data_IF_241921420529
#
_entry.id   IF_241921420529
#
_cell.length_a   1.000
_cell.length_b   1.000
_cell.length_c   1.000
_cell.angle_alpha   90.00
_cell.angle_beta   90.00
_cell.angle_gamma   90.00
#
_symmetry.space_group_name_H-M   'P 1'
#
loop_
_entity.id
_entity.type
_entity.pdbx_description
1 polymer ?
#
# COMPACT_ATOMS: atom_id res chain seq x y z
N UNK A 1 13.71 22.59 -19.18
CA UNK A 1 14.77 22.74 -18.36
C UNK A 1 15.40 21.00 -18.34
N UNK A 2 16.48 20.53 -18.97
CA UNK A 2 16.55 19.14 -18.85
C UNK A 2 16.94 18.38 -16.87
N UNK A 3 16.02 17.82 -16.83
CA UNK A 3 16.48 17.74 -15.22
C UNK A 3 17.34 16.47 -15.28
N UNK A 4 18.35 16.86 -14.03
CA UNK A 4 19.32 15.33 -13.55
C UNK A 4 19.00 14.19 -13.11
N UNK A 5 17.68 14.51 -13.12
CA UNK A 5 17.19 13.69 -12.69
C UNK A 5 16.30 12.47 -13.67
N UNK A 6 16.48 10.73 -13.76
CA UNK A 6 15.12 10.49 -14.82
C UNK A 6 14.12 9.54 -14.11
N UNK A 7 13.05 10.24 -13.75
CA UNK A 7 11.90 9.26 -13.58
C UNK A 7 12.00 7.92 -14.26
N UNK A 8 12.09 7.33 -15.32
CA UNK A 8 11.64 6.29 -15.50
C UNK A 8 12.88 5.42 -15.72
N UNK A 9 14.23 6.30 -15.81
CA UNK A 9 15.66 5.12 -15.92
C UNK A 9 15.32 4.98 -14.17
N UNK A 10 14.67 3.93 -14.00
CA UNK A 10 14.35 3.86 -12.20
C UNK A 10 13.55 2.40 -11.80
N UNK A 11 14.21 1.93 -10.99
CA UNK A 11 13.35 0.64 -10.20
C UNK A 11 12.46 0.91 -9.36
N UNK A 12 11.27 0.61 -9.65
CA UNK A 12 10.17 0.94 -8.66
C UNK A 12 9.61 -0.41 -8.18
N UNK A 13 9.32 -0.07 -6.70
CA UNK A 13 8.51 -1.80 -6.21
C UNK A 13 6.93 -1.54 -6.20
N UNK A 14 6.30 -2.75 -6.51
CA UNK A 14 5.33 -2.60 -6.94
C UNK A 14 4.16 -3.06 -6.40
N UNK A 15 4.33 -4.42 -5.62
CA UNK A 15 3.62 -5.27 -4.64
C UNK A 15 4.61 -6.09 -3.98
N UNK A 16 3.91 -6.78 -2.87
CA UNK A 16 4.45 -8.21 -2.68
C UNK A 16 3.94 -9.30 -3.31
N UNK A 17 5.02 -9.99 -3.63
CA UNK A 17 4.67 -11.41 -4.27
C UNK A 17 3.66 -12.19 -3.68
N UNK A 18 3.59 -12.09 -2.33
CA UNK A 18 2.47 -13.03 -1.52
C UNK A 18 1.41 -11.82 -1.66
N UNK A 19 0.78 -11.06 -2.05
CA UNK A 19 0.00 -10.40 -2.82
C UNK A 19 -0.59 -10.48 -4.22
N UNK A 20 -0.09 -11.05 -4.89
CA UNK A 20 -0.25 -11.54 -6.63
C UNK A 20 -0.64 -13.13 -6.30
N UNK A 21 -1.95 -13.23 -7.53
CA UNK A 21 -2.14 -14.66 -7.82
C UNK A 21 -1.52 -14.81 -8.88
N UNK A 22 -0.78 -16.17 -8.95
CA UNK A 22 0.36 -16.11 -10.27
C UNK A 22 -1.15 -16.87 -11.15
N UNK A 23 -2.52 -17.55 -11.02
CA UNK A 23 -3.11 -17.92 -12.25
C UNK A 23 -3.88 -16.69 -12.72
N UNK A 24 -3.78 -15.30 -12.61
CA UNK A 24 -4.77 -14.21 -13.11
C UNK A 24 -4.13 -12.91 -13.68
N UNK A 25 -3.87 -12.48 -14.27
CA UNK A 25 -3.33 -10.92 -14.98
C UNK A 25 -3.77 -10.27 -13.84
N UNK A 26 -2.80 -8.77 -13.29
CA UNK A 26 -3.11 -8.25 -12.26
C UNK A 26 -2.83 -6.89 -12.80
N UNK A 27 -3.56 -6.00 -12.69
CA UNK A 27 -3.28 -4.51 -13.66
C UNK A 27 -2.86 -3.96 -12.24
N UNK A 28 -1.85 -2.75 -12.80
CA UNK A 28 -0.92 -1.95 -12.02
C UNK A 28 -1.23 -0.45 -12.29
N UNK A 29 -0.55 0.66 -11.90
CA UNK A 29 -0.18 1.64 -12.08
C UNK A 29 1.16 2.45 -11.88
N UNK A 30 2.10 2.80 -13.09
CA UNK A 30 2.95 3.15 -12.34
C UNK A 30 3.37 4.74 -13.43
N UNK A 31 3.53 5.49 -12.62
CA UNK A 31 3.83 7.01 -13.05
C UNK A 31 2.96 7.34 -14.41
N UNK A 32 1.61 6.93 -14.52
CA UNK A 32 0.32 7.27 -14.57
C UNK A 32 0.33 6.28 -15.74
N UNK A 33 1.21 5.15 -16.16
CA UNK A 33 1.06 4.45 -16.89
C UNK A 33 0.68 2.95 -16.69
N UNK A 34 -0.54 2.85 -17.39
CA UNK A 34 -1.34 1.07 -16.88
C UNK A 34 -1.00 0.33 -17.39
N UNK A 35 -0.71 -0.54 -16.69
CA UNK A 35 0.80 -1.76 -16.64
C UNK A 35 -0.47 -3.01 -16.27
N UNK A 36 -0.25 -4.46 -17.06
CA UNK A 36 -0.52 -5.85 -16.15
C UNK A 36 0.61 -6.28 -16.27
N UNK A 37 0.52 -7.03 -15.27
CA UNK A 37 1.28 -7.98 -14.45
C UNK A 37 1.00 -9.45 -14.44
N UNK A 38 1.75 -10.12 -15.07
CA UNK A 38 1.21 -12.14 -14.56
C UNK A 38 2.38 -12.80 -14.79
N UNK A 39 2.14 -14.46 -14.22
CA UNK A 39 3.74 -15.53 -14.35
C UNK A 39 3.26 -15.91 -15.89
N UNK A 40 4.47 -16.18 -16.53
CA UNK A 40 4.94 -16.20 -18.11
C UNK A 40 5.12 -18.33 -17.73
N UNK A 41 4.99 -18.83 -18.72
CA UNK A 41 5.35 -20.05 -18.73
C UNK A 41 6.67 -20.66 -17.97
N UNK A 42 7.67 -19.61 -17.86
CA UNK A 42 8.57 -20.16 -17.16
C UNK A 42 8.94 -19.53 -15.64
N UNK A 43 7.65 -18.99 -15.08
CA UNK A 43 7.57 -19.05 -13.55
C UNK A 43 7.89 -17.09 -13.42
N UNK A 44 8.03 -16.26 -14.51
CA UNK A 44 8.67 -15.51 -14.53
C UNK A 44 7.78 -14.42 -14.17
N UNK A 45 7.56 -12.91 -13.57
CA UNK A 45 7.26 -11.68 -13.36
C UNK A 45 6.69 -11.33 -14.78
N UNK A 46 6.49 -10.69 -15.95
CA UNK A 46 6.19 -10.22 -17.35
C UNK A 46 5.68 -8.66 -16.74
N UNK A 47 5.87 -7.92 -16.92
CA UNK A 47 5.00 -6.25 -17.01
C UNK A 47 5.01 -5.63 -18.40
N UNK A 48 3.80 -5.82 -19.03
CA UNK A 48 2.97 -4.53 -20.68
C UNK A 48 2.48 -3.37 -19.55
N UNK A 49 2.48 -2.79 -21.33
CA UNK A 49 1.19 -2.02 -21.45
C UNK A 49 0.17 -2.70 -20.67
N UNK A 50 -1.27 -2.16 -20.33
CA UNK A 50 -2.11 -3.14 -20.21
C UNK A 50 -3.33 -2.59 -21.40
N UNK A 51 -3.02 -2.44 -22.34
CA UNK A 51 -3.79 -2.34 -23.50
C UNK A 51 -3.61 -2.84 -24.60
N UNK A 52 -4.69 -3.45 -25.43
CA UNK A 52 -4.65 -4.92 -26.14
C UNK A 52 -4.61 -3.77 -27.95
N UNK A 53 -3.74 -3.90 -28.28
CA UNK A 53 -3.32 -3.22 -29.44
C UNK A 53 -4.46 -3.31 -30.84
N UNK A 54 -5.56 -4.37 -30.42
CA UNK A 54 -6.83 -4.68 -31.54
C UNK A 54 -7.51 -3.66 -31.32
N UNK A 55 -8.37 -3.41 -29.76
CA UNK A 55 -9.47 -2.18 -29.55
C UNK A 55 -9.07 -2.08 -28.10
N UNK A 56 -8.16 -1.66 -27.47
CA UNK A 56 -8.15 -0.79 -26.72
C UNK A 56 -8.28 -1.62 -25.33
N UNK A 57 -8.50 -2.72 -25.77
CA UNK A 57 -9.36 -3.36 -24.22
C UNK A 57 -8.30 -3.52 -23.29
N UNK A 58 -8.51 -3.66 -22.22
CA UNK A 58 -7.33 -3.93 -20.81
C UNK A 58 -7.29 -5.30 -20.91
N UNK A 59 -5.80 -5.99 -21.08
CA UNK A 59 -4.87 -6.96 -20.56
C UNK A 59 -5.32 -7.92 -19.66
N UNK A 60 -5.29 -6.84 -18.35
CA UNK A 60 -5.73 -7.22 -16.94
C UNK A 60 -6.38 -7.48 -17.17
N UNK A 61 -8.38 -7.50 -17.78
CA UNK A 61 -9.26 -8.24 -17.71
C UNK A 61 -9.28 -9.81 -18.35
N UNK A 62 -8.00 -9.84 -18.49
CA UNK A 62 -8.02 -11.51 -19.46
C UNK A 62 -7.67 -12.41 -18.81
N UNK A 63 -7.17 -13.87 -19.35
CA UNK A 63 -6.87 -14.72 -18.61
C UNK A 63 -5.57 -15.21 -19.10
N UNK A 64 -4.39 -16.22 -18.54
CA UNK A 64 -3.02 -16.63 -18.68
C UNK A 64 -3.62 -18.01 -19.58
N UNK A 65 -3.38 -18.60 -20.32
CA UNK A 65 -3.57 -19.45 -21.38
C UNK A 65 -2.89 -20.56 -20.95
N UNK A 66 -3.21 -22.22 -21.53
CA UNK A 66 -2.35 -23.28 -21.41
C UNK A 66 -0.89 -22.86 -21.66
N UNK A 67 -0.36 -22.07 -22.58
CA UNK A 67 0.93 -21.74 -22.67
C UNK A 67 1.80 -20.83 -22.41
N UNK A 68 0.91 -20.34 -21.14
CA UNK A 68 1.49 -18.91 -20.42
C UNK A 68 1.42 -17.69 -20.88
N UNK A 69 0.60 -17.97 -22.03
CA UNK A 69 0.74 -16.05 -23.01
C UNK A 69 -0.60 -15.61 -21.88
N UNK A 70 -0.09 -14.43 -21.89
CA UNK A 70 -1.68 -13.12 -21.81
C UNK A 70 -2.77 -13.49 -22.65
N UNK A 71 -4.06 -13.84 -22.43
CA UNK A 71 -5.10 -13.95 -23.55
C UNK A 71 -6.04 -12.32 -23.04
N UNK A 72 -6.22 -11.75 -24.14
CA UNK A 72 -7.03 -10.89 -24.28
C UNK A 72 -8.76 -11.53 -24.37
N UNK A 73 -9.30 -10.78 -23.14
CA UNK A 73 -10.76 -11.13 -22.67
C UNK A 73 -11.55 -10.75 -24.15
N UNK A 74 -11.72 -9.34 -24.79
CA UNK A 74 -12.28 -9.34 -25.62
C UNK A 74 -12.54 -10.07 -26.67
N UNK A 75 -11.27 -10.82 -27.60
CA UNK A 75 -11.28 -11.44 -28.90
C UNK A 75 -10.57 -12.48 -29.13
N UNK A 76 -9.69 -12.85 -27.67
CA UNK A 76 -9.14 -13.57 -27.85
C UNK A 76 -7.67 -13.72 -28.20
N UNK A 77 -6.54 -12.88 -28.41
CA UNK A 77 -5.72 -12.49 -29.01
C UNK A 77 -4.51 -12.81 -28.11
N UNK A 78 -3.58 -13.41 -28.16
CA UNK A 78 -2.63 -13.86 -27.35
C UNK A 78 -1.12 -13.10 -27.25
N UNK A 79 -0.24 -12.92 -26.13
CA UNK A 79 0.70 -12.24 -26.17
C UNK A 79 1.52 -13.15 -25.02
N UNK A 80 2.70 -13.07 -25.82
CA UNK A 80 3.82 -13.82 -24.69
C UNK A 80 4.55 -12.73 -23.88
N UNK A 81 5.77 -13.58 -23.20
CA UNK A 81 6.72 -12.62 -22.11
C UNK A 81 7.58 -11.64 -22.83
N UNK A 82 7.66 -11.36 -24.77
CA UNK A 82 8.38 -10.42 -24.78
C UNK A 82 7.63 -9.21 -25.49
N UNK A 83 6.16 -9.38 -25.43
CA UNK A 83 5.14 -8.49 -26.49
C UNK A 83 4.84 -9.01 -27.42
N UNK A 84 5.20 -10.41 -27.90
CA UNK A 84 4.47 -10.88 -29.45
C UNK A 84 3.38 -11.44 -29.25
N UNK A 85 2.41 -10.68 -30.44
CA UNK A 85 1.51 -11.46 -30.33
C UNK A 85 1.53 -12.83 -31.23
N UNK A 86 1.07 -13.82 -30.14
CA UNK A 86 1.55 -15.60 -30.58
C UNK A 86 0.12 -15.65 -31.11
N UNK A 87 -1.25 -15.41 -31.09
CA UNK A 87 -1.77 -16.00 -31.96
C UNK A 87 -3.37 -14.94 -32.15
N UNK A 88 -4.43 -15.11 -32.76
CA UNK A 88 -5.29 -14.48 -33.43
C UNK A 88 -6.51 -15.06 -33.78
N UNK A 89 -7.16 -15.83 -32.43
CA UNK A 89 -8.09 -16.83 -33.15
C UNK A 89 -9.11 -16.70 -34.10
N UNK A 90 -9.43 -15.38 -34.61
CA UNK A 90 -10.45 -15.06 -35.88
C UNK A 90 -9.91 -15.54 -36.84
N UNK A 91 -8.87 -15.95 -37.11
CA UNK A 91 -7.80 -15.40 -38.32
C UNK A 91 -7.45 -17.27 -38.53
N UNK A 92 -8.27 -17.87 -39.57
CA UNK A 92 -8.12 -19.20 -39.91
C UNK A 92 -6.93 -19.84 -40.57
N UNK A 93 -6.50 -18.56 -41.58
CA UNK A 93 -5.52 -18.80 -42.49
C UNK A 93 -4.06 -18.27 -41.85
N UNK A 94 -3.03 -19.82 -42.31
CA UNK A 94 -2.07 -19.73 -41.37
C UNK A 94 -1.22 -18.01 -41.57
N UNK A 95 -1.17 -17.87 -43.16
CA UNK A 95 0.19 -17.09 -43.53
C UNK A 95 -0.75 -15.84 -43.04
N UNK A 96 -1.97 -15.05 -43.14
CA UNK A 96 -2.56 -14.15 -42.75
C UNK A 96 -2.35 -13.68 -41.06
N UNK A 97 -2.74 -15.13 -40.20
CA UNK A 97 -1.91 -15.36 -39.06
C UNK A 97 -0.27 -14.63 -38.69
N UNK A 98 0.52 -15.57 -39.40
CA UNK A 98 1.80 -15.30 -39.46
C UNK A 98 2.03 -13.62 -39.62
N UNK A 99 1.61 -13.27 -40.52
CA UNK A 99 1.93 -11.69 -41.30
C UNK A 99 1.50 -10.70 -40.24
N UNK A 100 0.02 -11.00 -39.61
CA UNK A 100 -0.63 -10.09 -38.39
C UNK A 100 0.35 -10.17 -36.91
N UNK A 101 0.62 -11.31 -36.82
CA UNK A 101 1.67 -11.60 -35.32
C UNK A 101 2.91 -11.25 -35.58
N UNK A 102 3.38 -11.00 -36.94
CA UNK A 102 4.74 -10.49 -37.04
C UNK A 102 4.47 -9.00 -37.27
N UNK A 103 3.53 -8.50 -37.79
CA UNK A 103 3.28 -6.94 -37.41
C UNK A 103 3.82 -6.51 -36.52
N UNK A 104 4.69 -5.11 -36.15
CA UNK A 104 4.92 -4.11 -35.16
C UNK A 104 3.57 -3.58 -34.21
N UNK A 105 2.51 -3.85 -35.45
CA UNK A 105 1.21 -2.86 -34.77
C UNK A 105 0.76 -3.89 -34.05
N UNK A 106 0.43 -5.20 -34.04
CA UNK A 106 0.37 -6.50 -33.18
C UNK A 106 1.02 -6.06 -31.71
N UNK A 107 2.74 -5.89 -31.98
CA UNK A 107 3.54 -6.00 -30.33
C UNK A 107 2.69 -4.96 -29.26
N UNK A 108 3.01 -5.85 -28.05
CA UNK A 108 3.24 -4.63 -26.91
C UNK A 108 4.60 -4.82 -26.39
N UNK A 109 4.65 -3.39 -25.89
CA UNK A 109 6.15 -3.05 -25.05
C UNK A 109 5.87 -3.74 -23.80
N UNK A 110 6.83 -4.16 -23.48
CA UNK A 110 7.30 -5.09 -22.21
C UNK A 110 8.19 -3.82 -21.05
N UNK A 111 8.25 -3.95 -20.27
CA UNK A 111 8.81 -3.40 -19.06
C UNK A 111 10.06 -4.70 -18.41
N UNK A 112 11.49 -4.11 -18.07
CA UNK A 112 12.15 -5.13 -16.98
C UNK A 112 11.60 -5.47 -15.75
N UNK A 113 11.18 -6.48 -15.43
CA UNK A 113 11.12 -7.11 -13.70
C UNK A 113 12.28 -7.81 -13.34
N UNK A 114 12.33 -7.45 -11.86
CA UNK A 114 12.89 -8.77 -11.01
C UNK A 114 12.03 -8.94 -9.85
N UNK A 115 12.39 -10.26 -9.14
CA UNK A 115 11.86 -9.88 -7.73
C UNK A 115 13.34 -9.90 -7.00
N UNK A 116 12.72 -8.72 -5.96
CA UNK A 116 13.83 -8.87 -4.83
C UNK A 116 13.30 -8.74 -3.47
N UNK A 117 13.81 -9.16 -2.60
CA UNK A 117 13.44 -9.25 -1.29
C UNK A 117 11.46 -9.37 -1.06
N UNK A 118 11.37 -10.19 -1.62
CA UNK A 118 9.84 -10.61 -1.59
C UNK A 118 8.68 -9.96 -2.19
N UNK A 119 9.28 -8.30 -2.85
CA UNK A 119 8.86 -7.55 -3.87
C UNK A 119 9.17 -7.91 -5.23
N UNK A 120 8.29 -7.92 -6.11
CA UNK A 120 8.10 -7.29 -7.56
C UNK A 120 8.24 -5.82 -7.80
N UNK A 121 9.68 -6.13 -9.01
CA UNK A 121 10.07 -4.58 -9.29
C UNK A 121 10.08 -4.33 -10.42
N UNK A 122 10.11 -3.03 -11.05
CA UNK A 122 9.16 -2.39 -12.65
C UNK A 122 10.53 -1.50 -12.50
N UNK A 123 11.16 -1.48 -13.70
CA UNK A 123 11.97 -0.84 -14.39
C UNK A 123 11.09 -0.25 -14.96
N UNK A 124 10.95 1.39 -14.88
CA UNK A 124 9.99 2.15 -15.37
C UNK A 124 9.79 3.14 -16.58
N UNK A 125 11.06 2.42 -17.57
CA UNK A 125 11.23 2.37 -19.07
C UNK A 125 10.96 1.41 -20.32
N UNK A 126 10.35 1.28 -21.16
CA UNK A 126 10.73 0.41 -21.93
C UNK A 126 10.69 1.18 -23.43
N UNK A 127 11.97 1.72 -23.64
CA UNK A 127 12.18 2.21 -24.90
C UNK A 127 13.67 0.86 -25.63
N UNK A 128 13.87 0.75 -26.41
CA UNK A 128 14.44 -0.12 -27.05
C UNK A 128 15.89 -0.46 -26.14
N UNK A 129 16.42 0.23 -25.39
CA UNK A 129 17.57 -0.12 -24.33
C UNK A 129 17.49 -0.39 -22.74
N UNK A 130 15.89 -0.28 -22.57
CA UNK A 130 15.36 -0.42 -21.30
C UNK A 130 15.98 -1.95 -20.99
N UNK A 131 16.17 -2.72 -21.47
CA UNK A 131 16.64 -4.24 -20.53
C UNK A 131 18.08 -3.65 -20.42
N UNK A 132 18.55 -3.60 -20.99
CA UNK A 132 19.87 -2.96 -21.49
C UNK A 132 20.45 -2.02 -19.84
N UNK A 133 19.72 -0.60 -19.88
CA UNK A 133 19.24 -0.08 -19.16
C UNK A 133 19.46 -0.33 -17.86
N UNK A 134 18.77 -0.93 -17.66
CA UNK A 134 18.08 -1.81 -16.27
C UNK A 134 19.57 -2.55 -15.57
N UNK A 135 20.08 -2.85 -16.14
CA UNK A 135 21.11 -3.58 -15.42
C UNK A 135 22.29 -2.70 -14.83
N UNK A 136 22.41 -1.34 -15.45
CA UNK A 136 23.62 -0.27 -14.79
C UNK A 136 22.77 0.01 -13.43
N UNK A 137 21.98 -0.24 -12.72
CA UNK A 137 21.08 -0.08 -11.54
C UNK A 137 20.79 -1.11 -11.22
N UNK A 138 20.69 -1.11 -9.71
CA UNK A 138 20.24 -2.21 -9.09
C UNK A 138 18.67 -1.55 -7.86
N UNK A 139 18.08 -2.17 -7.78
CA UNK A 139 17.25 -1.68 -6.99
C UNK A 139 17.71 -1.16 -5.49
N UNK A 140 16.38 0.18 -5.09
CA UNK A 140 17.11 -0.15 -3.28
C UNK A 140 16.44 -0.55 -2.40
N UNK A 141 17.32 -1.55 -2.15
CA UNK A 141 16.36 -2.57 -0.78
C UNK A 141 16.62 -2.48 0.31
N UNK A 142 15.75 -2.59 1.24
CA UNK A 142 16.14 -2.39 2.47
C UNK A 142 17.44 -2.98 3.06
N UNK A 143 18.38 -2.42 3.83
CA UNK A 143 19.78 -2.93 4.27
C UNK A 143 19.39 -4.60 4.89
N UNK A 144 20.39 -5.22 4.41
CA UNK A 144 20.57 -6.73 4.93
C UNK A 144 20.99 -6.29 6.61
N UNK A 145 20.27 -6.05 7.25
CA UNK A 145 20.79 -6.09 9.06
C UNK A 145 21.05 -7.50 9.20
N UNK A 146 21.42 -7.60 10.98
CA UNK A 146 21.40 -9.17 11.32
C UNK A 146 20.34 -8.92 12.84
N UNK A 147 19.08 -8.90 11.65
CA UNK A 147 17.49 -8.83 11.83
C UNK A 147 16.74 -9.99 11.62
N UNK A 148 16.03 -10.73 12.43
CA UNK A 148 15.22 -11.60 12.21
C UNK A 148 13.77 -11.20 11.44
N UNK A 149 14.30 -11.21 9.74
CA UNK A 149 13.50 -10.35 8.84
C UNK A 149 12.23 -11.46 8.95
N UNK A 150 12.43 -12.55 9.42
CA UNK A 150 10.87 -13.37 9.18
C UNK A 150 9.62 -13.18 9.89
N UNK A 151 9.50 -11.97 10.44
CA UNK A 151 8.65 -11.43 11.90
C UNK A 151 7.84 -10.89 11.05
N UNK A 152 7.73 -10.24 9.84
CA UNK A 152 7.22 -9.04 9.39
C UNK A 152 6.73 -9.30 7.94
N UNK A 153 5.97 -9.28 7.56
CA UNK A 153 5.47 -9.42 6.37
C UNK A 153 5.87 -7.99 5.56
N UNK A 154 5.43 -7.40 4.18
CA UNK A 154 5.27 -6.26 3.49
C UNK A 154 3.82 -5.90 3.30
N UNK A 155 4.00 -4.52 4.04
CA UNK A 155 2.33 -4.23 3.82
C UNK A 155 2.37 -3.21 2.27
N UNK A 156 1.51 -2.76 2.08
CA UNK A 156 1.10 -2.14 0.91
C UNK A 156 -0.13 -1.14 1.32
N UNK A 157 -0.32 -0.42 0.72
CA UNK A 157 -1.21 0.53 0.57
C UNK A 157 -1.46 1.98 -0.61
N UNK A 158 -2.03 1.99 -1.17
CA UNK A 158 -2.41 2.88 -2.03
C UNK A 158 -3.06 3.75 -1.71
N UNK A 159 -2.34 5.40 -1.41
CA UNK A 159 -3.64 6.43 -1.17
C UNK A 159 -3.51 7.53 -2.02
N UNK A 160 -4.71 8.43 -1.90
CA UNK A 160 -5.20 9.28 -2.73
C UNK A 160 -4.49 10.81 -2.06
N UNK A 161 -3.28 10.79 -1.97
CA UNK A 161 -2.22 11.82 -1.67
C UNK A 161 -1.07 11.61 -2.56
N UNK A 162 -0.97 12.45 -3.28
CA UNK A 162 0.60 12.92 -4.28
C UNK A 162 1.80 12.33 -3.54
N UNK A 163 3.01 11.91 -4.20
CA UNK A 163 4.24 11.60 -4.16
C UNK A 163 5.23 12.34 -2.87
N UNK A 164 4.57 14.18 -3.28
CA UNK A 164 5.53 14.76 -2.72
C UNK A 164 5.19 15.34 -0.96
N UNK A 165 4.29 15.03 -0.72
CA UNK A 165 3.15 15.00 0.43
C UNK A 165 3.56 14.05 1.17
N UNK A 166 3.33 12.59 0.38
CA UNK A 166 3.75 11.38 0.75
C UNK A 166 5.07 11.24 1.87
N UNK A 167 5.90 11.67 0.59
CA UNK A 167 7.34 10.94 0.66
C UNK A 167 7.44 12.07 2.11
N UNK A 168 7.92 13.47 1.99
CA UNK A 168 7.91 14.79 2.77
C UNK A 168 7.24 14.21 4.32
N UNK A 169 5.79 14.03 4.69
CA UNK A 169 6.29 13.52 5.82
C UNK A 169 6.62 12.13 6.63
N UNK A 170 7.13 11.59 6.06
CA UNK A 170 7.83 10.50 6.61
C UNK A 170 9.42 11.19 7.02
N UNK A 171 9.82 12.22 7.03
CA UNK A 171 10.95 13.12 7.06
C UNK A 171 11.00 13.83 8.87
N UNK A 172 9.23 13.97 8.72
CA UNK A 172 9.51 14.46 10.31
C UNK A 172 8.78 13.50 11.69
N UNK A 173 9.62 13.04 11.86
CA UNK A 173 9.38 12.31 13.09
C UNK A 173 8.22 12.95 14.48
N UNK A 174 8.44 14.37 14.33
CA UNK A 174 8.28 14.96 15.58
C UNK A 174 6.65 14.95 15.54
N UNK A 175 5.75 14.69 14.77
CA UNK A 175 4.51 14.52 14.59
C UNK A 175 3.82 13.39 15.44
N UNK A 176 4.78 12.48 15.44
CA UNK A 176 4.53 11.49 15.90
C UNK A 176 3.95 11.39 17.40
N UNK A 177 3.89 12.14 18.42
CA UNK A 177 3.83 12.32 19.48
C UNK A 177 2.59 13.24 19.76
N UNK A 178 2.34 14.19 19.00
CA UNK A 178 0.87 14.89 18.80
C UNK A 178 -0.21 14.53 17.41
N UNK A 179 0.05 13.78 16.33
CA UNK A 179 -0.93 13.28 15.86
C UNK A 179 -1.07 11.64 16.41
N UNK A 180 -0.34 11.04 16.75
CA UNK A 180 -0.72 9.91 17.05
C UNK A 180 -0.73 9.76 18.86
N UNK A 181 -1.22 10.55 19.18
CA UNK A 181 -1.60 10.61 20.57
C UNK A 181 -2.48 9.23 21.39
N UNK A 182 -2.32 8.61 22.51
CA UNK A 182 -2.71 7.15 22.31
C UNK A 182 -2.32 5.92 21.84
N UNK A 183 -1.86 6.06 20.75
CA UNK A 183 -0.96 5.07 19.84
C UNK A 183 0.45 4.51 20.56
N UNK A 184 1.02 3.25 20.66
CA UNK A 184 1.65 2.56 21.04
C UNK A 184 2.71 3.83 21.96
N UNK A 185 2.18 4.81 22.86
CA UNK A 185 2.38 5.62 24.15
C UNK A 185 2.78 6.64 23.63
N UNK A 186 2.48 7.18 22.47
CA UNK A 186 2.59 8.54 22.09
C UNK A 186 2.11 9.69 23.05
N UNK A 187 2.16 10.76 23.09
CA UNK A 187 1.56 11.85 23.94
C UNK A 187 2.43 13.17 23.46
N UNK A 188 1.44 14.23 23.48
CA UNK A 188 2.24 15.77 23.75
C UNK A 188 2.88 15.80 24.61
N UNK A 189 2.87 15.15 26.03
CA UNK A 189 3.53 15.50 27.36
C UNK A 189 5.14 14.86 27.35
N UNK A 190 5.00 13.86 26.08
CA UNK A 190 6.55 13.23 26.03
C UNK A 190 7.29 14.36 25.14
N UNK A 191 6.79 14.73 24.47
CA UNK A 191 7.45 15.53 23.39
C UNK A 191 8.86 16.27 23.63
N UNK A 192 10.27 16.07 23.11
CA UNK A 192 11.17 16.99 23.62
C UNK A 192 11.67 17.79 22.03
N UNK A 193 12.05 19.06 22.19
CA UNK A 193 12.37 19.87 20.76
C UNK A 193 14.10 18.69 20.33
N UNK A 194 14.09 18.36 19.00
CA UNK A 194 14.69 18.25 18.46
C UNK A 194 16.10 18.80 18.18
N UNK A 195 17.62 18.91 19.10
CA UNK A 195 18.49 19.26 19.55
C UNK A 195 19.48 19.22 18.28
N UNK A 196 18.97 18.14 17.51
CA UNK A 196 20.30 17.86 15.84
C UNK A 196 19.01 17.41 15.10
N UNK A 197 19.39 18.02 14.10
CA UNK A 197 18.86 17.09 12.46
C UNK A 197 20.05 17.96 11.70
N UNK A 198 21.00 16.79 10.86
CA UNK A 198 21.88 17.14 10.07
C UNK A 198 21.89 16.69 8.84
N UNK A 199 22.18 16.73 7.47
CA UNK A 199 22.39 16.55 6.73
C UNK A 199 24.09 15.69 6.36
N UNK A 200 23.69 14.56 6.87
CA UNK A 200 25.26 14.48 6.37
C UNK A 200 26.72 14.32 5.43
N UNK A 201 25.82 14.13 4.17
CA UNK A 201 26.52 14.39 2.65
C UNK A 201 26.18 15.18 1.89
N UNK A 202 26.58 15.24 0.84
CA UNK A 202 26.04 16.19 -0.11
C UNK A 202 24.99 15.73 -0.61
N UNK A 203 24.16 16.39 -1.12
CA UNK A 203 22.69 16.09 -1.41
C UNK A 203 22.98 15.64 -3.53
N UNK A 204 22.56 14.55 -3.63
CA UNK A 204 23.08 13.57 -4.84
C UNK A 204 21.81 13.57 -5.72
N UNK A 205 21.51 14.00 -7.08
CA UNK A 205 20.47 13.26 -7.63
C UNK A 205 20.39 12.14 -7.94
N UNK A 206 21.12 10.98 -8.07
CA UNK A 206 21.01 9.50 -7.50
C UNK A 206 21.30 8.61 -6.49
N UNK A 207 22.01 9.22 -5.28
CA UNK A 207 22.26 8.74 -4.26
C UNK A 207 20.83 8.92 -3.33
N UNK A 208 20.53 10.65 -3.46
CA UNK A 208 20.20 11.46 -2.44
C UNK A 208 20.34 11.63 -1.22
N UNK A 209 20.16 11.25 -0.14
CA UNK A 209 20.59 12.02 0.89
C UNK A 209 20.58 11.14 1.82
N UNK A 210 21.80 11.51 3.12
CA UNK A 210 21.59 10.74 4.27
C UNK A 210 21.42 11.88 5.40
N UNK A 211 20.47 11.96 6.33
CA UNK A 211 19.75 12.85 7.68
C UNK A 211 20.30 11.91 8.90
N UNK A 212 20.88 12.58 9.82
CA UNK A 212 21.10 12.57 10.96
C UNK A 212 20.48 12.92 12.54
N UNK A 213 19.57 12.28 13.03
CA UNK A 213 18.82 13.47 14.32
C UNK A 213 19.04 12.54 15.53
N UNK A 214 18.47 13.37 16.79
CA UNK A 214 18.19 13.36 17.85
C UNK A 214 16.62 12.65 18.06
N UNK A 215 16.72 12.33 19.61
CA UNK A 215 15.26 11.82 20.04
C UNK A 215 14.31 13.02 19.42
N UNK A 216 12.76 12.57 19.89
CA UNK A 216 12.18 13.87 19.78
C UNK A 216 10.77 13.50 21.15
N UNK A 217 11.29 12.46 21.73
CA UNK A 217 10.08 12.20 23.11
C UNK A 217 11.22 12.38 24.33
N UNK A 218 11.04 12.13 25.33
CA UNK A 218 11.60 11.99 26.89
C UNK A 218 12.52 10.07 26.50
N UNK A 219 11.91 9.28 26.30
CA UNK A 219 12.33 7.87 26.34
C UNK A 219 13.38 7.65 24.56
N UNK A 220 13.26 8.54 24.25
CA UNK A 220 14.54 8.17 22.73
C UNK A 220 15.03 9.46 22.68
N UNK A 221 15.05 10.45 23.53
CA UNK A 221 16.34 11.60 23.37
C UNK A 221 17.27 11.06 23.12
N UNK A 222 18.21 10.27 24.01
CA UNK A 222 19.36 9.65 23.27
C UNK A 222 19.43 8.81 21.91
N UNK A 223 18.84 8.66 21.63
CA UNK A 223 18.68 7.49 20.07
C UNK A 223 19.62 8.41 19.03
N UNK A 224 20.37 7.16 18.55
CA UNK A 224 21.05 7.64 17.32
C UNK A 224 20.41 7.23 16.29
N UNK A 225 19.75 8.08 15.36
CA UNK A 225 18.47 7.99 14.73
C UNK A 225 19.28 8.67 13.63
N UNK A 226 19.69 7.03 12.37
CA UNK A 226 19.51 8.02 10.51
C UNK A 226 18.15 7.40 9.70
N UNK A 227 18.10 8.33 9.12
CA UNK A 227 16.88 8.63 7.77
C UNK A 227 17.99 8.54 6.78
N UNK A 228 17.74 7.42 5.35
CA UNK A 228 18.33 7.84 4.12
C UNK A 228 17.40 7.62 2.99
N UNK A 229 17.24 8.42 2.51
CA UNK A 229 16.72 9.03 0.86
C UNK A 229 17.34 8.40 0.05
N UNK A 230 17.18 7.16 -0.43
CA UNK A 230 17.52 7.37 -1.90
C UNK A 230 16.47 6.87 -3.28
N UNK A 231 17.01 8.05 -3.90
CA UNK A 231 16.10 7.92 -5.31
C UNK A 231 15.47 6.77 -5.99
N UNK A 232 14.05 6.63 -6.90
CA UNK A 232 12.91 8.14 -6.66
C UNK A 232 12.04 7.84 -5.37
N UNK A 233 12.22 6.77 -4.17
CA UNK A 233 11.02 6.21 -3.35
C UNK A 233 11.25 5.76 -2.37
N UNK A 234 12.82 5.68 -2.15
CA UNK A 234 12.73 4.75 -0.65
C UNK A 234 13.32 6.01 0.06
N UNK A 235 12.80 5.81 2.02
CA UNK A 235 13.07 5.92 2.83
C UNK A 235 13.47 5.17 3.86
N UNK A 236 14.65 5.09 4.72
CA UNK A 236 15.14 3.83 5.22
C UNK A 236 15.75 4.39 6.16
N UNK A 237 14.70 4.51 7.29
CA UNK A 237 15.25 4.55 9.24
C UNK A 237 15.44 3.83 9.86
N UNK A 238 16.62 4.03 10.63
CA UNK A 238 17.62 2.89 11.43
C UNK A 238 17.43 3.89 12.99
N UNK A 239 17.14 3.09 14.41
CA UNK A 239 16.65 3.92 15.84
C UNK A 239 17.56 2.48 16.17
N UNK A 240 18.49 3.53 16.69
CA UNK A 240 19.61 3.11 17.61
C UNK A 240 19.35 3.27 19.46
N UNK A 241 18.66 2.87 20.00
CA UNK A 241 18.56 3.15 21.57
C UNK A 241 19.34 2.59 21.93
N UNK A 242 19.40 3.28 23.13
CA UNK A 242 20.48 3.50 24.29
C UNK A 242 20.94 2.17 24.78
N UNK A 243 19.16 0.72 25.36
CA UNK A 243 19.28 -0.23 25.42
C UNK A 243 19.83 -1.30 24.70
N UNK A 244 20.54 -0.58 23.75
CA UNK A 244 20.63 -1.56 22.53
C UNK A 244 20.20 -2.22 21.36
N UNK A 245 18.69 -2.10 21.69
CA UNK A 245 17.53 -1.71 20.56
C UNK A 245 17.79 -1.21 19.24
N UNK A 246 17.10 -1.91 18.37
CA UNK A 246 17.23 -1.13 17.10
C UNK A 246 16.15 -1.35 15.90
N UNK A 247 15.84 -0.14 15.47
CA UNK A 247 14.46 -0.39 15.22
C UNK A 247 14.45 0.02 13.24
N UNK A 248 13.90 -0.47 12.48
CA UNK A 248 14.27 -0.58 11.06
C UNK A 248 13.27 -0.20 10.37
N UNK A 249 13.09 1.15 9.88
CA UNK A 249 11.67 0.91 9.29
C UNK A 249 11.99 1.00 7.58
N UNK A 250 11.69 0.23 6.88
CA UNK A 250 11.95 0.65 5.41
C UNK A 250 10.26 1.21 4.73
N UNK A 251 10.53 2.09 3.93
CA UNK A 251 9.10 2.90 3.77
C UNK A 251 10.05 2.71 1.79
N UNK A 252 8.51 2.46 0.89
CA UNK A 252 8.51 3.00 -0.58
C UNK A 252 7.72 3.97 -0.56
N UNK A 253 7.27 5.35 -1.12
CA UNK A 253 5.96 5.71 -1.43
C UNK A 253 6.35 6.09 -3.46
N UNK A 254 5.73 4.97 -3.81
CA UNK A 254 5.78 5.00 -5.21
C UNK A 254 4.68 5.96 -6.32
N UNK A 255 5.25 6.61 -6.67
CA UNK A 255 3.99 7.50 -7.70
C UNK A 255 3.20 6.67 -8.44
N UNK A 256 2.22 6.77 -8.66
CA UNK A 256 1.49 5.48 -8.95
C UNK A 256 0.61 6.33 -10.49
N UNK A 257 -0.45 7.56 -9.83
CA UNK A 257 -0.77 8.18 -10.67
C UNK A 257 -0.88 9.83 -10.74
N UNK A 258 -1.14 10.96 -10.82
CA UNK A 258 -1.25 12.74 -10.48
C UNK A 258 -2.57 12.91 -9.17
N UNK A 259 -2.12 13.00 -7.59
CA UNK A 259 -2.56 12.56 -6.81
C UNK A 259 -2.53 11.37 -5.85
N UNK A 260 -1.62 10.84 -6.09
CA UNK A 260 -2.02 9.21 -5.60
C UNK A 260 -0.38 8.87 -5.57
N UNK A 261 -0.43 7.57 -4.12
CA UNK A 261 1.04 7.42 -4.05
C UNK A 261 0.59 5.88 -3.49
N UNK A 262 1.95 5.11 -3.80
CA UNK A 262 1.26 3.96 -3.30
C UNK A 262 2.55 3.33 -2.07
N UNK A 263 2.21 3.30 -1.34
CA UNK A 263 2.90 2.92 0.06
C UNK A 263 3.22 1.39 0.18
N UNK A 264 4.43 1.52 0.33
CA UNK A 264 5.11 -0.21 0.56
C UNK A 264 6.37 0.03 2.08
N UNK A 265 5.81 -0.79 3.35
CA UNK A 265 6.28 -0.48 4.03
C UNK A 265 6.63 -1.82 4.80
N UNK A 266 8.03 -2.12 5.54
CA UNK A 266 8.23 -3.09 6.43
C UNK A 266 8.76 -2.53 7.33
N UNK A 267 8.58 -2.64 8.86
CA UNK A 267 8.99 -2.52 10.09
C UNK A 267 9.38 -3.70 10.59
N UNK A 268 10.78 -3.57 11.37
CA UNK A 268 11.64 -4.15 11.85
C UNK A 268 11.85 -3.73 13.70
N UNK A 269 11.96 -4.57 14.64
CA UNK A 269 12.55 -3.90 15.79
C UNK A 269 12.89 -5.43 16.68
N UNK A 270 14.52 -5.32 16.69
CA UNK A 270 14.95 -6.43 17.72
C UNK A 270 14.63 -6.31 19.15
N UNK A 271 14.34 -7.59 19.65
CA UNK A 271 14.23 -7.64 20.73
C UNK A 271 12.69 -7.73 21.48
N UNK A 272 11.95 -7.05 20.22
CA UNK A 272 10.15 -7.40 20.57
C UNK A 272 9.84 -8.84 21.56
N UNK A 273 10.03 -8.77 22.96
CA UNK A 273 9.39 -9.71 23.48
C UNK A 273 8.44 -10.50 22.79
N UNK A 274 8.62 -11.72 23.08
CA UNK A 274 7.40 -12.26 22.30
C UNK A 274 6.39 -11.78 22.76
N UNK A 275 5.18 -11.17 21.78
CA UNK A 275 4.07 -10.82 22.47
C UNK A 275 3.11 -12.04 23.05
N UNK A 276 2.79 -11.61 24.26
CA UNK A 276 2.27 -12.26 24.85
C UNK A 276 0.65 -12.59 24.31
N UNK A 277 1.18 -13.19 23.05
CA UNK A 277 -0.24 -13.69 22.39
C UNK A 277 -0.90 -14.10 23.19
N UNK A 278 -2.21 -14.00 23.23
CA UNK A 278 -3.05 -14.84 23.91
C UNK A 278 -3.30 -15.78 23.22
N UNK A 279 -3.28 -17.05 23.74
CA UNK A 279 -2.86 -18.15 23.64
C UNK A 279 -4.15 -18.76 22.40
N UNK A 280 -5.40 -18.49 22.53
CA UNK A 280 -6.17 -18.47 21.39
C UNK A 280 -5.66 -17.94 20.22
N UNK A 281 -5.02 -16.80 19.88
CA UNK A 281 -4.76 -15.81 18.49
C UNK A 281 -3.57 -17.04 17.99
N UNK A 282 -3.19 -17.96 18.64
CA UNK A 282 -2.06 -18.62 17.80
C UNK A 282 -3.09 -20.00 17.15
N UNK A 283 -4.65 -20.04 18.12
CA UNK A 283 -5.38 -21.09 16.75
C UNK A 283 -5.76 -20.24 15.92
N UNK A 284 -5.57 -19.37 15.33
CA UNK A 284 -6.82 -18.83 14.28
C UNK A 284 -5.33 -19.03 13.14
N UNK A 285 -6.12 -19.11 11.71
CA UNK A 285 -5.26 -19.60 10.76
C UNK A 285 -4.70 -18.24 10.06
N UNK A 286 -3.42 -18.14 10.07
CA UNK A 286 -2.55 -16.92 9.78
C UNK A 286 -2.83 -15.93 8.77
N UNK A 287 -3.76 -16.20 7.58
CA UNK A 287 -4.12 -15.07 7.17
C UNK A 287 -4.94 -14.02 8.24
N UNK A 288 -5.91 -14.93 9.21
CA UNK A 288 -6.83 -13.59 9.67
C UNK A 288 -5.60 -13.47 10.88
N UNK A 289 -4.78 -13.93 11.56
CA UNK A 289 -3.56 -13.18 12.62
C UNK A 289 -3.25 -12.20 11.29
N UNK A 290 -2.46 -12.12 10.14
CA UNK A 290 -2.34 -11.07 9.59
C UNK A 290 -3.37 -9.99 9.26
N UNK A 291 -4.52 -10.14 8.58
CA UNK A 291 -5.59 -9.38 8.44
C UNK A 291 -6.39 -8.57 9.86
N UNK A 292 -6.15 -8.95 10.73
CA UNK A 292 -6.42 -8.58 12.37
C UNK A 292 -5.26 -7.37 12.61
N UNK A 293 -3.87 -7.72 12.48
CA UNK A 293 -2.73 -6.70 12.50
C UNK A 293 -2.80 -5.75 11.59
N UNK A 294 -3.03 -5.90 10.36
CA UNK A 294 -3.29 -4.77 9.35
C UNK A 294 -4.64 -3.93 9.65
N UNK A 295 -5.80 -4.16 10.04
CA UNK A 295 -6.79 -3.91 10.82
C UNK A 295 -6.64 -2.59 11.60
N UNK A 296 -5.72 -3.72 12.70
CA UNK A 296 -5.52 -2.88 13.88
C UNK A 296 -4.20 -1.73 13.47
N UNK A 297 -3.24 -1.74 12.49
CA UNK A 297 -2.82 -0.56 12.02
C UNK A 297 -3.12 1.09 11.15
N UNK A 298 -4.48 0.30 10.85
CA UNK A 298 -5.19 1.73 10.33
C UNK A 298 -5.30 3.15 11.05
N UNK A 299 -5.52 2.49 12.71
CA UNK A 299 -5.84 3.73 13.68
C UNK A 299 -4.66 4.76 12.86
N UNK A 300 -3.30 4.75 13.14
CA UNK A 300 -2.12 5.44 13.17
C UNK A 300 -2.04 5.82 11.19
N UNK A 301 -1.94 5.14 10.41
CA UNK A 301 -1.98 5.55 9.00
C UNK A 301 -3.47 6.53 8.39
N UNK A 302 -4.59 6.66 8.92
CA UNK A 302 -5.60 7.35 8.86
C UNK A 302 -5.22 8.78 9.42
N UNK A 303 -4.62 9.17 10.68
CA UNK A 303 -4.35 9.96 10.78
C UNK A 303 -3.40 11.10 10.30
N UNK A 304 -2.47 10.36 9.61
CA UNK A 304 -1.42 10.76 9.06
C UNK A 304 -1.78 10.87 7.59
N UNK A 305 -3.18 10.14 7.14
CA UNK A 305 -3.42 10.19 5.66
C UNK A 305 -4.77 12.27 5.75
N UNK A 306 -5.38 12.01 6.54
CA UNK A 306 -6.45 12.98 6.78
C UNK A 306 -5.05 14.34 7.23
N UNK A 307 -4.29 14.56 8.01
CA UNK A 307 -3.44 15.82 7.84
C UNK A 307 -2.51 15.78 6.31
N UNK A 308 -2.36 14.98 5.61
CA UNK A 308 -1.27 15.08 4.75
C UNK A 308 -2.79 15.77 4.05
N UNK A 309 -3.96 14.95 3.63
CA UNK A 309 -5.03 15.71 2.71
C UNK A 309 -5.43 17.20 2.94
N UNK A 310 -5.62 17.74 4.13
CA UNK A 310 -5.75 19.08 4.57
C UNK A 310 -4.64 20.12 4.06
N UNK A 311 -3.54 19.29 4.24
CA UNK A 311 -2.08 20.15 3.73
C UNK A 311 -2.57 20.12 1.90
N UNK A 312 -2.83 19.09 1.57
CA UNK A 312 -2.73 19.23 0.19
C UNK A 312 -4.42 20.17 -0.10
N UNK A 313 -5.47 20.52 0.68
CA UNK A 313 -6.22 21.22 0.05
C UNK A 313 -5.46 22.48 0.03
N UNK A 314 -4.88 22.82 1.37
CA UNK A 314 -4.76 24.14 1.59
C UNK A 314 -2.92 24.47 0.28
N UNK A 315 -2.55 23.85 0.21
CA UNK A 315 -1.92 23.81 -0.70
C UNK A 315 -2.33 24.10 -2.26
N UNK A 316 -3.45 23.69 -2.93
CA UNK A 316 -3.86 23.47 -3.83
C UNK A 316 -4.86 24.99 -3.87
N UNK A 317 -5.02 25.56 -2.93
CA UNK A 317 -5.89 27.09 -2.99
C UNK A 317 -4.77 28.56 -2.99
N UNK A 318 -3.80 27.98 -2.99
CA UNK A 318 -2.32 29.16 -2.66
C UNK A 318 -1.74 28.88 -4.47
N UNK A 319 -1.18 29.99 -4.89
CA UNK A 319 -0.25 29.70 -5.86
C UNK A 319 0.78 30.40 -5.83
N UNK A 320 1.81 29.91 -4.86
CA UNK A 320 2.55 30.16 -3.77
C UNK A 320 3.65 28.80 -4.16
N UNK A 321 5.30 29.16 -4.61
CA UNK A 321 6.02 27.99 -4.40
C UNK A 321 6.29 27.83 -2.79
N UNK A 322 6.61 26.18 -2.39
CA UNK A 322 6.59 26.11 -1.21
C UNK A 322 6.92 26.32 -0.35
N UNK A 323 8.65 27.50 -0.56
CA UNK A 323 9.36 28.05 0.39
C UNK A 323 8.24 29.00 0.64
N UNK A 324 7.20 29.83 0.17
CA UNK A 324 6.42 31.07 0.57
C UNK A 324 5.52 30.30 1.47
N UNK A 325 5.01 28.97 0.92
CA UNK A 325 3.85 28.61 1.87
C UNK A 325 4.03 27.84 2.81
N UNK A 326 5.31 27.50 3.00
CA UNK A 326 5.97 26.96 4.25
C UNK A 326 6.62 27.97 5.58
N UNK A 327 6.65 27.80 6.56
CA UNK A 327 7.41 28.24 7.52
C UNK A 327 8.31 27.52 8.26
N UNK A 328 9.49 27.28 8.40
CA UNK A 328 9.95 25.87 8.64
C UNK A 328 11.15 26.43 9.42
N UNK A 329 11.05 27.15 10.84
CA UNK A 329 11.86 27.70 11.34
C UNK A 329 12.66 26.43 12.77
N UNK A 330 12.04 25.26 12.45
CA UNK A 330 12.59 24.35 13.61
C UNK A 330 13.91 23.62 13.00
N UNK A 331 15.10 22.77 13.92
CA UNK A 331 15.63 22.06 13.53
C UNK A 331 14.81 20.84 12.89
N UNK A 332 13.88 20.21 13.73
CA UNK A 332 12.83 19.41 12.92
C UNK A 332 12.92 19.95 11.64
N UNK A 333 12.49 20.67 10.67
CA UNK A 333 12.12 20.69 9.56
C UNK A 333 12.72 20.23 8.60
N UNK A 334 14.17 20.23 8.96
CA UNK A 334 15.80 19.96 8.25
C UNK A 334 15.40 18.94 6.81
N UNK A 335 14.80 17.80 7.28
CA UNK A 335 14.28 16.67 6.19
C UNK A 335 13.57 17.07 5.54
N UNK A 336 12.64 17.42 5.75
CA UNK A 336 11.65 18.32 4.92
C UNK A 336 12.02 19.31 4.01
N UNK A 337 12.78 20.40 3.96
CA UNK A 337 13.53 21.00 3.43
C UNK A 337 14.45 20.74 2.16
N UNK A 338 15.14 19.78 3.18
CA UNK A 338 16.31 18.99 2.36
C UNK A 338 15.78 18.28 1.22
N UNK A 339 14.82 17.62 1.20
CA UNK A 339 14.07 16.79 0.38
C UNK A 339 13.23 17.80 -0.52
N UNK A 340 12.59 18.73 -0.21
CA UNK A 340 11.97 19.45 -1.38
C UNK A 340 13.23 20.56 -1.92
N UNK A 341 14.52 20.48 -1.36
CA UNK A 341 15.92 21.32 -2.40
C UNK A 341 15.61 20.14 -3.40
N UNK A 342 15.93 19.12 -3.06
CA UNK A 342 16.18 17.54 -3.41
C UNK A 342 15.36 17.31 -4.78
N UNK A 343 14.06 18.00 -4.41
CA UNK A 343 12.93 17.78 -6.13
C UNK A 343 13.09 19.14 -6.99
N UNK A 344 13.26 20.24 -5.96
CA UNK A 344 13.59 21.53 -7.51
C UNK A 344 14.54 21.26 -7.82
N UNK A 345 15.80 21.12 -7.65
CA UNK A 345 17.19 20.75 -7.95
C UNK A 345 17.20 19.51 -9.07
N UNK A 346 16.90 18.58 -8.72
CA UNK A 346 17.28 17.27 -9.42
C UNK A 346 16.32 16.54 -9.80
N UNK A 347 15.09 16.78 -9.60
CA UNK A 347 13.78 16.11 -10.53
C UNK A 347 12.57 16.99 -10.93
N UNK A 348 12.84 18.39 -10.64
CA UNK A 348 11.88 18.92 -11.62
C UNK A 348 11.03 19.01 -10.49
N UNK A 349 10.97 19.31 -9.46
CA UNK A 349 10.03 19.32 -8.34
C UNK A 349 8.87 18.97 -7.80
N UNK A 350 8.76 17.66 -8.80
CA UNK A 350 7.48 16.72 -8.83
C UNK A 350 7.65 15.82 -9.83
N UNK A 351 6.86 14.18 -9.64
CA UNK A 351 6.67 13.60 -10.73
C UNK A 351 6.82 13.78 -12.12
N UNK A 352 7.40 13.05 -12.99
CA UNK A 352 7.56 13.14 -14.34
C UNK A 352 5.75 12.56 -14.50
N UNK A 353 5.08 13.48 -15.06
CA UNK A 353 3.99 12.16 -15.95
C UNK A 353 4.12 12.15 -17.37
N UNK A 354 4.49 11.28 -17.79
CA UNK A 354 4.47 11.29 -19.57
C UNK A 354 2.72 10.86 -19.97
N UNK A 355 2.24 11.87 -20.50
CA UNK A 355 1.33 11.64 -21.83
C UNK A 355 0.02 11.49 -21.01
N UNK A 356 0.42 12.48 -19.51
CA UNK A 356 -1.30 12.76 -18.67
C UNK A 356 -1.07 14.28 -18.14
N UNK A 357 -2.23 14.86 -18.90
CA UNK A 357 -2.31 16.13 -18.00
C UNK A 357 -2.88 15.95 -16.42
N UNK A 358 -2.71 16.77 -15.85
CA UNK A 358 -2.69 16.60 -14.18
C UNK A 358 -4.07 17.54 -13.86
N UNK A 359 -4.98 16.65 -13.69
CA UNK A 359 -6.33 17.45 -13.25
C UNK A 359 -5.91 18.30 -11.64
N UNK A 360 -6.97 19.44 -11.42
CA UNK A 360 -6.72 20.18 -10.52
C UNK A 360 -6.75 19.38 -9.20
N UNK A 361 -6.62 20.05 -8.10
CA UNK A 361 -6.39 18.87 -6.88
C UNK A 361 -7.95 19.06 -6.48
N UNK A 362 -8.72 17.76 -5.88
CA UNK A 362 -10.20 17.91 -5.94
C UNK A 362 -10.02 17.06 -4.33
N UNK A 363 -10.61 18.02 -3.45
CA UNK A 363 -10.76 17.56 -2.05
C UNK A 363 -12.00 16.45 -1.96
N UNK A 364 -11.62 15.39 -0.98
CA UNK A 364 -12.02 14.58 -1.03
C UNK A 364 -13.05 14.36 0.04
N UNK A 365 -14.65 13.64 0.01
CA UNK A 365 -15.22 13.26 1.44
C UNK A 365 -14.24 11.88 2.32
N UNK A 366 -14.52 11.84 3.51
CA UNK A 366 -14.28 11.27 4.10
C UNK A 366 -14.18 9.49 3.46
N UNK A 367 -15.23 9.56 2.72
CA UNK A 367 -16.07 8.02 2.02
C UNK A 367 -15.12 7.90 1.50
N UNK A 368 -14.64 8.84 0.15
CA UNK A 368 -13.22 8.21 -0.55
C UNK A 368 -12.13 8.24 0.19
N UNK A 369 -11.57 9.47 1.01
CA UNK A 369 -10.17 9.27 1.89
C UNK A 369 -10.16 7.94 2.56
N UNK A 370 -11.39 7.70 3.06
CA UNK A 370 -10.90 5.89 4.22
C UNK A 370 -11.52 5.22 3.58
N UNK A 371 -11.73 4.95 2.24
CA UNK A 371 -11.72 4.10 1.46
C UNK A 371 -10.74 3.13 1.35
N UNK A 372 -10.90 1.58 2.65
CA UNK A 372 -9.67 1.02 2.89
C UNK A 372 -9.93 -0.04 1.98
N UNK A 373 -11.08 -0.59 1.26
CA UNK A 373 -10.97 -1.70 0.36
C UNK A 373 -10.11 -1.55 -1.04
N UNK A 374 -10.36 0.06 -1.79
CA UNK A 374 -9.57 0.31 -2.67
C UNK A 374 -8.21 0.46 -2.24
N UNK A 375 -7.89 1.14 -1.46
CA UNK A 375 -6.64 1.29 -0.53
C UNK A 375 -5.84 0.03 -0.34
N UNK A 376 -6.38 -1.14 -0.30
CA UNK A 376 -5.76 -1.96 0.77
C UNK A 376 -6.22 -3.15 0.20
N UNK A 377 -7.50 -2.99 1.27
CA UNK A 377 -8.38 -5.04 1.23
C UNK A 377 -8.16 -5.63 -0.13
N UNK A 378 -8.59 -5.17 -1.17
CA UNK A 378 -8.94 -6.06 -2.26
C UNK A 378 -7.74 -6.61 -3.07
N UNK A 379 -6.36 -5.86 -2.53
CA UNK A 379 -5.41 -6.45 -2.96
C UNK A 379 -4.74 -7.60 -1.90
N UNK A 380 -4.37 -7.10 -0.78
CA UNK A 380 -4.01 -8.06 0.66
C UNK A 380 -5.18 -9.17 0.48
N UNK A 381 -4.44 -10.66 -0.09
CA UNK A 381 -4.78 -11.93 -0.07
C UNK A 381 -5.93 -12.18 1.33
N UNK A 382 -4.82 -11.99 2.48
CA UNK A 382 -5.05 -11.81 4.12
C UNK A 382 -6.19 -11.52 4.50
N UNK A 383 -6.13 -10.09 3.99
CA UNK A 383 -7.41 -9.17 4.43
C UNK A 383 -8.65 -9.69 3.47
N UNK A 384 -8.34 -10.08 2.35
CA UNK A 384 -9.65 -10.46 1.39
C UNK A 384 -10.13 -12.07 2.17
N UNK A 385 -9.52 -13.01 2.44
CA UNK A 385 -9.91 -14.04 3.54
C UNK A 385 -10.39 -13.89 4.59
N UNK A 386 -9.99 -13.66 5.42
CA UNK A 386 -10.30 -12.51 6.66
C UNK A 386 -12.11 -12.23 6.76
N UNK A 387 -12.01 -11.45 5.48
CA UNK A 387 -13.35 -10.88 5.30
C UNK A 387 -14.61 -11.68 4.47
N UNK A 388 -13.83 -13.02 4.06
CA UNK A 388 -14.90 -13.89 3.52
C UNK A 388 -15.25 -15.11 5.02
N UNK A 389 -13.76 -15.34 5.79
CA UNK A 389 -14.59 -15.73 6.78
C UNK A 389 -15.33 -15.38 7.75
N UNK A 390 -15.01 -13.54 8.00
CA UNK A 390 -16.06 -13.18 8.70
C UNK A 390 -17.36 -13.30 8.17
N UNK A 391 -17.65 -12.82 6.78
CA UNK A 391 -18.81 -13.11 6.23
C UNK A 391 -19.94 -15.13 6.19
N UNK A 392 -18.71 -15.57 6.07
CA UNK A 392 -19.31 -16.92 6.11
C UNK A 392 -19.65 -17.24 7.70
N UNK A 393 -19.37 -16.47 8.59
CA UNK A 393 -19.54 -16.88 10.19
C UNK A 393 -20.92 -15.81 10.78
N UNK A 394 -20.66 -14.71 10.01
CA UNK A 394 -21.96 -13.77 10.13
C UNK A 394 -23.03 -14.62 9.76
N UNK A 395 -22.96 -14.79 8.49
CA UNK A 395 -24.31 -15.61 7.64
C UNK A 395 -24.32 -17.05 8.22
N UNK A 396 -23.57 -17.57 8.72
CA UNK A 396 -24.01 -18.82 9.81
C UNK A 396 -24.45 -18.30 11.24
N UNK A 397 -24.21 -17.18 11.85
CA UNK A 397 -24.99 -16.58 13.02
C UNK A 397 -25.85 -16.23 12.84
N UNK A 398 -26.67 -15.70 11.74
CA UNK A 398 -27.84 -14.80 11.45
C UNK A 398 -28.77 -16.51 10.59
N UNK A 399 -28.19 -17.31 10.37
CA UNK A 399 -29.60 -18.14 10.00
C UNK A 399 -29.68 -19.29 11.10
N UNK A 400 -28.34 -19.03 11.99
CA UNK A 400 -28.73 -20.16 13.87
C UNK A 400 -29.71 -19.11 14.28
N UNK A 401 -29.44 -17.87 14.56
CA UNK A 401 -30.39 -17.61 14.82
C UNK A 401 -31.92 -17.91 14.29
N UNK A 402 -32.64 -17.81 12.79
CA UNK A 402 -33.73 -18.04 12.19
C UNK A 402 -33.83 -19.24 13.23
N UNK A 403 -33.08 -20.18 13.01
CA UNK A 403 -33.53 -21.77 13.59
C UNK A 403 -33.49 -22.05 14.95
N UNK A 404 -33.02 -20.87 15.44
CA UNK A 404 -33.35 -21.03 17.12
C UNK A 404 -34.51 -20.54 17.59
N UNK A 405 -35.11 -19.60 17.08
CA UNK A 405 -36.14 -18.65 17.06
C UNK A 405 -37.65 -19.34 16.58
N UNK A 406 -36.95 -20.61 15.36
CA UNK A 406 -38.25 -21.07 14.97
C UNK A 406 -38.57 -22.38 15.90
N UNK A 407 -37.34 -22.87 16.48
CA UNK A 407 -37.26 -24.15 17.96
C UNK A 407 -37.81 -23.69 18.47
N UNK A 408 -37.44 -21.95 19.32
CA UNK A 408 -38.45 -21.68 20.54
C UNK A 408 -40.17 -21.67 20.23
N UNK A 409 -40.17 -21.39 19.21
CA UNK A 409 -41.83 -21.07 19.22
C UNK A 409 -42.18 -22.33 18.94
N UNK A 410 -41.57 -23.37 18.28
CA UNK A 410 -42.18 -25.04 17.66
C UNK A 410 -42.25 -25.19 19.45
N UNK A 411 -41.39 -24.91 20.47
CA UNK A 411 -41.37 -25.35 21.81
C UNK A 411 -42.22 -24.95 23.12
N UNK A 412 -42.90 -23.30 22.22
CA UNK A 412 -44.05 -22.98 22.89
C UNK A 412 -44.89 -23.75 22.12
N UNK A 413 -45.83 -24.00 20.92
CA UNK A 413 -46.75 -24.51 20.61
C UNK A 413 -47.03 -26.12 21.09
N UNK A 414 -45.68 -26.76 21.27
CA UNK A 414 -45.96 -28.33 22.13
C UNK A 414 -46.09 -27.99 23.93
N UNK A 415 -46.04 -26.49 24.57
CA UNK A 415 -46.60 -26.19 25.27
C UNK A 415 -45.34 -26.88 26.38
N UNK A 416 -43.95 -26.86 25.84
CA UNK A 416 -43.03 -27.59 26.86
C UNK A 416 -42.55 -26.29 27.99
N UNK A 417 -42.28 -26.56 29.20
CA UNK A 417 -41.61 -25.69 30.24
C UNK A 417 -41.03 -24.53 29.62
N UNK A 418 -41.04 -23.49 30.66
CA UNK A 418 -40.38 -22.30 30.16
C UNK A 418 -38.84 -22.64 30.36
N UNK A 419 -38.36 -22.86 30.95
CA UNK A 419 -37.12 -23.12 31.29
C UNK A 419 -36.01 -23.88 29.80
N UNK A 420 -36.84 -24.64 29.42
CA UNK A 420 -36.47 -25.44 28.13
C UNK A 420 -36.70 -24.35 26.81
N UNK A 421 -37.72 -23.99 26.57
CA UNK A 421 -37.72 -23.03 25.29
C UNK A 421 -37.31 -21.53 25.84
N UNK A 422 -36.66 -21.10 26.97
CA UNK A 422 -35.47 -19.86 27.34
C UNK A 422 -34.18 -20.03 26.76
N UNK A 423 -33.81 -21.76 26.83
CA UNK A 423 -32.08 -21.95 26.41
C UNK A 423 -32.35 -21.23 24.64
N UNK A 424 -33.09 -21.61 23.87
CA UNK A 424 -32.90 -21.22 22.05
C UNK A 424 -33.34 -19.69 22.72
N UNK A 425 -33.97 -19.25 23.14
CA UNK A 425 -33.96 -18.01 22.94
C UNK A 425 -32.71 -17.25 23.54
N UNK A 426 -32.30 -17.60 24.56
CA UNK A 426 -30.96 -16.96 25.12
C UNK A 426 -29.63 -17.19 23.58
N UNK A 427 -29.34 -18.58 23.29
CA UNK A 427 -28.73 -18.49 22.16
C UNK A 427 -28.95 -18.17 21.20
N UNK A 428 -30.36 -17.56 20.44
CA UNK A 428 -30.55 -16.81 19.43
C UNK A 428 -30.25 -15.42 19.51
N UNK A 429 -30.36 -14.85 20.87
CA UNK A 429 -30.27 -13.68 21.25
C UNK A 429 -28.09 -13.35 21.01
N UNK A 430 -27.78 -14.59 21.56
CA UNK A 430 -26.36 -14.28 21.83
C UNK A 430 -25.38 -13.87 20.30
N UNK A 431 -26.14 -15.08 19.28
CA UNK A 431 -26.10 -14.78 18.41
C UNK A 431 -26.04 -13.94 17.38
N UNK A 432 -27.28 -13.25 17.66
CA UNK A 432 -27.30 -12.10 16.83
C UNK A 432 -26.33 -10.92 17.33
N UNK A 433 -26.24 -11.08 18.83
CA UNK A 433 -25.30 -10.01 19.08
C UNK A 433 -24.19 -10.42 18.70
N UNK A 434 -23.50 -11.36 18.56
CA UNK A 434 -22.27 -11.86 17.52
C UNK A 434 -22.03 -11.72 16.15
N UNK A 435 -23.79 -11.88 15.52
CA UNK A 435 -23.68 -11.57 13.85
C UNK A 435 -23.26 -9.95 13.93
N UNK A 436 -23.72 -9.03 14.54
CA UNK A 436 -23.47 -7.70 15.12
C UNK A 436 -21.86 -7.20 15.47
N UNK A 437 -21.52 -7.58 16.56
CA UNK A 437 -20.27 -7.36 16.41
C UNK A 437 -19.28 -7.85 15.20
N UNK A 438 -19.53 -9.11 14.56
CA UNK A 438 -18.49 -9.70 13.90
C UNK A 438 -19.16 -8.69 12.40
N UNK A 439 -20.26 -7.57 11.95
CA UNK A 439 -20.41 -7.24 10.89
C UNK A 439 -19.89 -5.83 11.48
N UNK A 440 -20.03 -5.40 12.39
CA UNK A 440 -18.71 -4.26 12.83
C UNK A 440 -17.65 -4.08 12.61
N UNK A 441 -17.05 -5.18 12.74
CA UNK A 441 -15.52 -6.02 12.64
C UNK A 441 -15.33 -6.13 11.12
N UNK A 442 -16.20 -6.40 10.32
CA UNK A 442 -16.38 -6.88 9.31
C UNK A 442 -16.17 -5.17 8.07
N UNK A 443 -17.13 -4.15 9.28
CA UNK A 443 -16.71 -2.45 8.29
C UNK A 443 -15.49 -2.38 8.41
N UNK A 444 -14.94 -2.53 9.33
CA UNK A 444 -12.85 -2.09 9.32
C UNK A 444 -12.04 -2.91 8.36
N UNK A 445 -12.47 -3.75 7.73
CA UNK A 445 -11.73 -4.03 6.55
C UNK A 445 -11.99 -3.40 4.93
N UNK A 446 -13.35 -2.58 5.21
CA UNK A 446 -13.60 -2.05 4.35
C UNK A 446 -13.99 -0.23 4.24
N UNK A 447 -13.84 -0.24 5.59
CA UNK A 447 -14.07 1.85 5.48
C UNK A 447 -13.24 1.91 6.73
N UNK A 448 -12.96 3.17 7.29
CA UNK A 448 -12.45 3.42 8.59
C UNK A 448 -13.59 4.47 9.23
N UNK A 449 -14.51 4.45 8.61
CA UNK A 449 -15.73 5.39 8.62
C UNK A 449 -16.78 4.13 9.49
N UNK A 450 -17.33 4.59 10.74
CA UNK A 450 -18.05 3.76 11.41
C UNK A 450 -19.11 3.90 10.66
N UNK A 451 -19.38 2.09 10.89
CA UNK A 451 -20.78 1.78 10.11
C UNK A 451 -21.48 2.27 10.89
N UNK A 452 -22.03 2.83 12.18
CA UNK A 452 -23.22 2.78 12.86
C UNK A 452 -22.41 3.56 14.28
N UNK A 453 -22.88 4.47 14.45
CA UNK A 453 -23.20 5.46 15.57
C UNK A 453 -22.90 7.00 15.27
N UNK A 454 -23.47 7.94 15.72
CA UNK A 454 -22.95 9.41 15.44
C UNK A 454 -21.31 9.19 15.80
N UNK A 455 -20.28 9.87 14.71
CA UNK A 455 -18.89 10.10 15.38
C UNK A 455 -19.13 10.82 16.85
N UNK A 456 -18.49 10.56 17.60
CA UNK A 456 -18.64 11.68 18.84
C UNK A 456 -17.37 12.24 18.05
N UNK A 457 -17.76 13.26 17.74
CA UNK A 457 -17.03 14.45 17.30
C UNK A 457 -16.39 15.58 18.66
N UNK A 458 -15.50 14.87 19.37
CA UNK A 458 -15.24 15.68 20.13
C UNK A 458 -14.20 16.90 19.94
N UNK A 459 -15.05 17.63 19.27
CA UNK A 459 -14.57 19.06 18.86
C UNK A 459 -13.25 19.67 19.54
N UNK A 460 -13.05 19.55 21.34
CA UNK A 460 -12.26 19.52 21.50
C UNK A 460 -12.00 18.83 22.50
N UNK A 461 -10.81 18.29 23.03
CA UNK A 461 -10.82 17.42 24.38
C UNK A 461 -10.44 18.60 25.33
N UNK A 462 -11.09 18.45 26.19
CA UNK A 462 -11.48 19.99 27.04
C UNK A 462 -9.40 19.49 28.29
#
# INVERSE_FOLDING_TARGET
MMTNFSWTKQWYPITPISYLESSHPTPITLLGKKLVIWRDKHQKWVAMNDICPHKLAQLSKGSINKNGDLMCRHHGWCFDETGKCTNIPMLSDKKALETACNSERSQIKTYPTQVLQELLWIWADNSPTAFEDSTSKQPVVMPEYQLDNSATDWFMSEVPIGYTVSLESSFDPSHAQFLHEGIAGFSPERAIPMEHFEVLEEISAETGFTLKHSGYNIFNQDMDAMRNFTPPCSNTTIYKYYDGKLALFQLYFVPTKPGYCKHIGKFIITDTPPQKRKFWFGLLPKYLQTGLKHSSSYKLSNQDLSIMHSQLVNESVGDRTWQKSYFMPSVADVGIVTFRKWLDEFAGGKPAWQGITEAPFQELSDEQLYDRWHRHTKYCPSCRQSLVLIDKIKDFCLNFTVVLSISALLLIIINLPTRIVLLPVLLAILNLICFYKLDLFRARFISSIPKKGLPVVELHEK
#
